data_IF_460120576389
#
_entry.id   IF_460120576389
#
_cell.length_a   1.000
_cell.length_b   1.000
_cell.length_c   1.000
_cell.angle_alpha   90.00
_cell.angle_beta   90.00
_cell.angle_gamma   90.00
#
_symmetry.space_group_name_H-M   'P 1'
#
loop_
_entity.id
_entity.type
_entity.pdbx_description
1 polymer ?
#
# COMPACT_ATOMS: atom_id res chain seq x y z
N UNK A 1 20.26 29.43 -25.11
CA UNK A 1 19.28 29.40 -24.25
C UNK A 1 18.59 27.97 -24.90
N UNK A 2 19.00 26.70 -24.22
CA UNK A 2 18.50 25.64 -24.24
C UNK A 2 17.20 25.34 -23.44
N UNK A 3 16.33 24.67 -24.61
CA UNK A 3 15.33 23.76 -23.64
C UNK A 3 14.60 24.06 -22.51
N UNK A 4 13.93 24.84 -21.63
CA UNK A 4 13.26 24.35 -20.61
C UNK A 4 12.24 23.56 -21.25
N UNK A 5 13.16 22.49 -21.14
CA UNK A 5 11.93 21.15 -21.29
C UNK A 5 10.60 21.31 -20.31
N UNK A 6 9.54 21.70 -20.77
CA UNK A 6 7.63 21.37 -20.39
C UNK A 6 7.72 20.04 -19.78
N UNK A 7 7.52 19.77 -18.13
CA UNK A 7 8.01 19.10 -17.82
C UNK A 7 6.13 18.34 -17.58
N UNK A 8 5.47 18.57 -18.52
CA UNK A 8 3.95 18.38 -18.09
C UNK A 8 2.95 17.33 -17.93
N UNK A 9 3.93 16.33 -18.03
CA UNK A 9 3.26 14.82 -17.84
C UNK A 9 3.84 14.80 -16.83
N UNK A 10 5.20 15.29 -15.43
CA UNK A 10 4.93 14.99 -14.31
C UNK A 10 3.92 14.92 -13.34
N UNK A 11 3.19 16.26 -13.58
CA UNK A 11 2.18 16.47 -12.73
C UNK A 11 0.91 15.12 -12.78
N UNK A 12 0.56 15.12 -13.97
CA UNK A 12 -0.45 14.07 -14.07
C UNK A 12 0.09 12.34 -13.18
N UNK A 13 1.51 12.05 -13.75
CA UNK A 13 1.80 10.75 -13.35
C UNK A 13 2.21 10.88 -11.64
N UNK A 14 2.59 12.12 -10.88
CA UNK A 14 2.68 12.44 -9.99
C UNK A 14 1.62 12.45 -9.46
N UNK A 15 0.57 12.94 -10.01
CA UNK A 15 -1.07 12.54 -8.86
C UNK A 15 -1.55 11.38 -9.37
N UNK A 16 -1.16 10.58 -9.99
CA UNK A 16 -1.77 9.19 -10.45
C UNK A 16 -1.04 8.17 -9.32
N UNK A 17 0.17 8.71 -8.99
CA UNK A 17 1.13 7.97 -7.82
C UNK A 17 0.92 8.17 -6.89
N UNK A 18 0.46 9.62 -6.10
CA UNK A 18 0.15 9.78 -5.08
C UNK A 18 -1.49 9.03 -4.55
N UNK A 19 -2.61 9.40 -5.57
CA UNK A 19 -4.16 8.82 -5.34
C UNK A 19 -3.70 7.47 -5.25
N UNK A 20 -3.05 6.34 -6.04
CA UNK A 20 -3.10 5.12 -5.79
C UNK A 20 -3.01 4.90 -4.41
N UNK A 21 -1.19 5.29 -3.91
CA UNK A 21 -1.36 5.47 -2.68
C UNK A 21 -2.02 5.18 -1.41
N UNK A 22 -2.66 6.27 -1.85
CA UNK A 22 -4.02 7.12 -0.81
C UNK A 22 -5.20 5.96 -1.26
N UNK A 23 -5.75 5.29 -2.33
CA UNK A 23 -6.34 4.40 -2.35
C UNK A 23 -5.71 3.58 -1.80
N UNK A 24 -5.02 2.54 -1.91
CA UNK A 24 -4.18 1.61 -1.23
C UNK A 24 -4.67 1.84 0.49
N UNK A 25 -3.86 2.92 1.05
CA UNK A 25 -4.17 3.12 2.64
C UNK A 25 -5.89 2.83 2.93
N UNK A 26 -6.63 3.60 1.91
CA UNK A 26 -7.75 3.48 2.49
C UNK A 26 -8.18 1.63 2.42
N UNK A 27 -8.19 1.28 1.24
CA UNK A 27 -8.11 0.25 1.13
C UNK A 27 -8.01 -0.73 2.58
N UNK A 28 -6.23 -0.72 2.77
CA UNK A 28 -5.60 -1.43 3.72
C UNK A 28 -6.43 -1.01 4.74
N UNK A 29 -6.84 0.38 5.29
CA UNK A 29 -6.92 0.93 6.87
C UNK A 29 -8.21 0.60 6.85
N UNK A 30 -9.16 0.47 6.17
CA UNK A 30 -10.58 0.51 6.21
C UNK A 30 -11.01 -1.40 6.86
N UNK A 31 -10.00 -2.24 6.12
CA UNK A 31 -9.77 -3.58 6.59
C UNK A 31 -9.66 -3.86 8.20
N UNK A 32 -8.28 -3.49 8.64
CA UNK A 32 -8.50 -3.49 10.22
C UNK A 32 -8.94 -3.08 11.00
N UNK A 33 -9.78 -2.02 10.80
CA UNK A 33 -10.98 -1.32 11.96
C UNK A 33 -12.22 -1.72 11.72
N UNK A 34 -12.85 -1.95 10.34
CA UNK A 34 -13.86 -2.30 10.46
C UNK A 34 -14.47 -3.73 10.06
N UNK A 35 -13.12 -4.25 9.15
CA UNK A 35 -13.66 -5.89 8.99
C UNK A 35 -13.15 -6.89 9.92
N UNK A 36 -11.79 -7.10 10.22
CA UNK A 36 -11.39 -7.92 10.86
C UNK A 36 -11.73 -8.03 12.29
N UNK A 37 -12.69 -6.30 13.13
CA UNK A 37 -13.08 -6.95 13.88
C UNK A 37 -14.27 -7.78 14.23
N UNK A 38 -15.23 -7.88 13.27
CA UNK A 38 -16.36 -8.66 13.06
C UNK A 38 -16.12 -10.34 12.66
N UNK A 39 -14.87 -10.39 11.82
CA UNK A 39 -14.23 -11.97 11.72
C UNK A 39 -13.76 -12.59 12.73
N UNK A 40 -13.24 -11.53 14.07
CA UNK A 40 -12.76 -12.36 15.28
C UNK A 40 -13.71 -12.38 16.47
N UNK A 41 -15.26 -11.79 16.42
CA UNK A 41 -16.23 -11.75 16.94
C UNK A 41 -16.39 -13.64 17.69
N UNK A 42 -16.52 -14.13 18.61
CA UNK A 42 -16.49 -15.25 19.50
C UNK A 42 -17.56 -15.96 19.02
N UNK A 43 -18.66 -15.37 18.47
CA UNK A 43 -20.27 -15.47 18.02
C UNK A 43 -19.79 -16.44 16.94
N UNK A 44 -18.73 -15.55 15.98
CA UNK A 44 -18.61 -16.09 14.46
C UNK A 44 -17.73 -17.15 14.62
N UNK A 45 -18.07 -18.44 14.15
CA UNK A 45 -17.28 -19.93 14.13
C UNK A 45 -15.91 -19.87 13.02
N UNK A 46 -14.61 -20.31 13.80
CA UNK A 46 -13.44 -20.02 12.91
C UNK A 46 -13.95 -20.31 11.62
N UNK A 47 -14.00 -21.37 11.16
CA UNK A 47 -14.46 -21.80 9.65
C UNK A 47 -14.75 -20.82 8.83
N UNK A 48 -16.33 -19.79 9.61
CA UNK A 48 -16.87 -19.16 8.58
C UNK A 48 -15.83 -17.55 8.64
N UNK A 49 -15.36 -17.46 9.41
CA UNK A 49 -14.06 -16.20 9.10
C UNK A 49 -13.02 -16.47 8.97
N UNK A 50 -12.57 -18.03 8.76
CA UNK A 50 -11.32 -17.86 8.29
C UNK A 50 -11.80 -18.14 5.97
N UNK A 51 -12.73 -18.32 6.20
CA UNK A 51 -13.36 -18.32 4.60
C UNK A 51 -13.71 -16.85 4.15
N UNK A 52 -14.71 -16.26 4.77
CA UNK A 52 -14.51 -14.83 4.53
C UNK A 52 -13.19 -13.96 4.25
N UNK A 53 -12.32 -13.81 5.33
CA UNK A 53 -10.73 -13.50 5.47
C UNK A 53 -10.29 -13.82 4.14
N UNK A 54 -10.36 -15.50 3.94
CA UNK A 54 -9.14 -15.85 2.39
C UNK A 54 -10.12 -15.68 1.29
N UNK A 55 -11.58 -15.05 1.31
CA UNK A 55 -11.92 -14.57 0.09
C UNK A 55 -11.62 -13.08 -0.35
N UNK A 56 -11.28 -12.11 1.09
CA UNK A 56 -10.80 -10.94 1.17
C UNK A 56 -10.09 -10.76 0.67
N UNK A 57 -8.83 -11.60 1.55
CA UNK A 57 -7.61 -10.97 0.93
C UNK A 57 -7.14 -11.36 -0.37
N UNK A 58 -7.55 -12.81 -0.93
CA UNK A 58 -7.48 -12.94 -1.98
C UNK A 58 -7.85 -12.05 -3.22
N UNK A 59 -9.01 -11.87 -2.96
CA UNK A 59 -9.63 -10.39 -3.70
C UNK A 59 -8.37 -9.05 -3.98
N UNK A 60 -8.77 -8.91 -2.54
CA UNK A 60 -7.73 -7.57 -2.45
C UNK A 60 -5.95 -7.80 -2.75
N UNK A 61 -5.32 -9.20 -3.11
CA UNK A 61 -4.25 -9.33 -4.42
C UNK A 61 -4.63 -9.23 -5.50
N UNK A 62 -5.10 -9.09 -6.30
CA UNK A 62 -5.56 -8.85 -7.73
C UNK A 62 -5.62 -7.25 -8.24
N UNK A 63 -6.14 -6.39 -7.28
CA UNK A 63 -6.04 -5.13 -7.52
C UNK A 63 -5.04 -3.98 -6.82
N UNK A 64 -4.91 -4.53 -5.43
CA UNK A 64 -3.91 -3.71 -4.83
C UNK A 64 -2.39 -3.89 -4.56
N UNK A 65 -1.56 -4.68 -5.17
CA UNK A 65 -0.31 -5.31 -5.72
C UNK A 65 -0.10 -4.89 -6.94
N UNK A 66 -1.13 -5.08 -7.85
CA UNK A 66 -0.74 -3.86 -8.96
C UNK A 66 -1.04 -2.86 -9.13
N UNK A 67 -1.59 -2.00 -8.27
CA UNK A 67 -1.70 -0.57 -8.18
C UNK A 67 -0.27 -0.23 -7.77
N UNK A 68 0.17 -0.91 -6.46
CA UNK A 68 0.96 -0.47 -5.84
C UNK A 68 2.25 -0.88 -6.39
N UNK A 69 2.55 -1.67 -7.69
CA UNK A 69 3.97 -1.79 -8.46
C UNK A 69 3.79 -0.53 -9.74
N UNK A 70 2.50 -0.45 -10.44
CA UNK A 70 2.52 0.60 -11.11
C UNK A 70 2.82 1.95 -10.35
N UNK A 71 2.30 2.66 -9.15
CA UNK A 71 2.79 3.80 -8.33
C UNK A 71 4.66 3.32 -7.84
N UNK A 72 4.67 2.59 -7.61
CA UNK A 72 6.54 2.50 -7.43
C UNK A 72 7.11 2.68 -8.61
N UNK A 73 6.69 2.21 -9.58
CA UNK A 73 7.23 2.99 -11.07
C UNK A 73 7.01 3.96 -11.34
N UNK A 74 5.73 4.34 -11.06
CA UNK A 74 5.33 5.90 -11.32
C UNK A 74 6.56 6.55 -10.59
N UNK A 75 6.79 6.36 -9.43
CA UNK A 75 7.98 7.18 -8.25
C UNK A 75 9.41 7.35 -8.31
N UNK A 76 9.43 6.27 -9.36
CA UNK A 76 11.06 5.70 -9.80
C UNK A 76 11.34 6.36 -10.75
N UNK A 77 10.21 6.63 -11.87
CA UNK A 77 10.30 7.86 -13.32
C UNK A 77 10.69 9.25 -12.81
N UNK A 78 10.04 9.29 -12.15
CA UNK A 78 9.94 10.67 -11.26
C UNK A 78 10.89 11.40 -10.64
N UNK A 79 11.36 10.27 -9.74
CA UNK A 79 12.55 10.42 -9.13
C UNK A 79 13.89 10.47 -10.31
N UNK A 80 13.91 9.89 -11.25
CA UNK A 80 14.79 9.45 -12.11
C UNK A 80 15.23 10.82 -13.34
N UNK A 81 13.70 11.25 -13.11
CA UNK A 81 13.40 12.47 -14.03
C UNK A 81 14.00 13.53 -13.68
N UNK A 82 13.76 13.64 -12.24
CA UNK A 82 14.07 15.14 -11.48
C UNK A 82 15.43 15.27 -11.05
N UNK A 83 15.97 13.80 -10.91
CA UNK A 83 17.60 13.92 -10.58
C UNK A 83 18.37 14.35 -11.93
N UNK A 84 17.58 13.63 -13.21
CA UNK A 84 18.56 14.57 -14.36
C UNK A 84 18.38 15.76 -14.78
N UNK A 85 17.18 16.50 -14.60
CA UNK A 85 16.74 17.73 -14.27
C UNK A 85 17.08 18.74 -13.73
N UNK A 86 17.66 18.66 -12.36
CA UNK A 86 17.81 19.23 -11.18
C UNK A 86 18.58 20.35 -11.44
N UNK A 87 19.61 20.28 -12.12
CA UNK A 87 20.40 21.48 -12.43
C UNK A 87 19.88 22.75 -13.31
N UNK A 88 19.06 21.56 -14.21
CA UNK A 88 18.56 22.78 -15.50
C UNK A 88 16.49 23.37 -14.99
N UNK A 89 16.41 22.99 -13.88
CA UNK A 89 15.12 22.89 -13.40
C UNK A 89 14.73 22.75 -12.13
N UNK A 90 14.61 24.26 -11.39
CA UNK A 90 14.11 24.42 -10.50
C UNK A 90 13.15 23.47 -9.38
N UNK A 91 12.01 23.32 -9.83
CA UNK A 91 11.32 22.49 -9.43
C UNK A 91 11.41 21.23 -9.54
N UNK A 92 12.48 20.42 -10.18
CA UNK A 92 12.85 19.23 -10.10
C UNK A 92 14.17 19.07 -8.79
N UNK A 93 14.68 20.16 -8.64
CA UNK A 93 15.51 20.21 -7.97
C UNK A 93 14.67 20.13 -6.60
N UNK A 94 13.75 20.75 -6.15
CA UNK A 94 12.78 21.13 -4.91
C UNK A 94 12.05 19.95 -4.51
N UNK A 95 11.70 19.32 -5.23
CA UNK A 95 11.06 17.88 -5.53
C UNK A 95 11.62 16.87 -5.15
N UNK A 96 12.82 16.75 -5.92
CA UNK A 96 13.88 15.51 -5.69
C UNK A 96 13.79 14.96 -4.20
N UNK A 97 13.86 15.76 -3.23
CA UNK A 97 13.89 14.89 -2.01
C UNK A 97 12.65 13.91 -1.32
N UNK A 98 11.47 14.93 -2.23
CA UNK A 98 9.56 14.45 -1.88
C UNK A 98 9.72 13.66 -2.80
N UNK A 99 10.19 12.95 -3.81
CA UNK A 99 9.53 12.22 -4.72
C UNK A 99 10.36 10.91 -4.71
N UNK A 100 11.79 11.21 -4.19
CA UNK A 100 12.77 10.10 -3.66
C UNK A 100 12.49 9.12 -2.24
N UNK A 101 11.42 10.03 -1.61
CA UNK A 101 11.16 9.59 -0.15
C UNK A 101 9.56 9.10 -0.47
N UNK A 102 9.02 9.44 -1.44
CA UNK A 102 7.52 8.92 -1.98
C UNK A 102 7.91 7.46 -2.62
N UNK A 103 9.12 7.49 -3.60
CA UNK A 103 9.38 6.14 -3.91
C UNK A 103 9.94 4.86 -2.74
N UNK A 104 10.63 5.50 -1.78
CA UNK A 104 11.12 4.77 -0.90
C UNK A 104 10.24 4.27 -0.37
N UNK A 105 9.25 5.17 0.56
CA UNK A 105 8.02 4.62 1.20
C UNK A 105 7.46 3.48 0.30
N UNK A 106 7.18 3.81 -1.15
CA UNK A 106 6.13 2.81 -1.83
C UNK A 106 7.06 1.60 -2.10
N UNK A 107 8.02 1.33 -2.42
CA UNK A 107 9.08 0.40 -2.03
C UNK A 107 9.17 -0.35 -0.68
N UNK A 108 9.17 -0.07 0.40
CA UNK A 108 8.64 -0.32 1.16
C UNK A 108 7.44 -0.82 1.80
N UNK A 109 6.24 -0.02 1.40
CA UNK A 109 5.12 -1.10 1.01
C UNK A 109 4.96 -2.15 0.69
N UNK A 110 5.74 -2.47 -0.49
CA UNK A 110 6.36 -3.42 -1.49
C UNK A 110 6.99 -4.64 -0.62
N UNK A 111 7.73 -4.22 -0.50
CA UNK A 111 8.94 -5.07 0.47
C UNK A 111 7.89 -5.76 1.89
N UNK A 112 7.39 -4.52 2.52
CA UNK A 112 6.49 -4.79 3.33
C UNK A 112 5.44 -6.00 2.93
N UNK A 113 4.47 -5.51 2.02
CA UNK A 113 3.69 -7.15 1.71
C UNK A 113 4.19 -7.93 1.52
N UNK A 114 5.20 -8.26 0.46
CA UNK A 114 5.92 -9.69 0.03
C UNK A 114 5.94 -10.61 1.02
N UNK A 115 7.04 -9.98 1.61
CA UNK A 115 7.94 -10.44 2.96
C UNK A 115 6.79 -11.26 4.39
N UNK A 116 6.09 -9.79 4.25
CA UNK A 116 5.19 -10.21 5.58
C UNK A 116 3.69 -10.84 5.47
N UNK A 117 3.17 -9.71 4.54
CA UNK A 117 1.63 -9.75 4.55
C UNK A 117 1.09 -11.19 4.12
N UNK A 118 1.96 -11.32 2.67
CA UNK A 118 1.59 -12.44 1.73
C UNK A 118 1.96 -14.06 2.17
N UNK A 119 3.04 -13.94 2.96
CA UNK A 119 3.23 -15.37 3.64
C UNK A 119 2.37 -16.00 4.81
N UNK A 120 1.48 -14.38 5.43
CA UNK A 120 0.54 -14.94 6.52
C UNK A 120 -0.81 -14.84 5.78
N UNK A 121 -1.26 -14.39 4.58
CA UNK A 121 -2.69 -14.44 3.89
C UNK A 121 -2.08 -16.13 3.93
N UNK A 122 -1.41 -16.47 3.13
CA UNK A 122 -1.16 -17.90 2.68
C UNK A 122 -1.34 -19.20 3.65
N UNK A 123 -0.67 -17.97 4.99
CA UNK A 123 -0.47 -19.52 6.66
C UNK A 123 -2.28 -19.47 6.71
N UNK A 124 -2.83 -18.57 6.64
CA UNK A 124 -4.64 -18.14 7.07
C UNK A 124 -5.24 -18.88 6.08
N UNK A 125 -5.04 -19.43 5.04
CA UNK A 125 -6.07 -19.80 3.94
C UNK A 125 -5.96 -21.29 4.01
N UNK A 126 -4.40 -22.13 4.85
CA UNK A 126 -4.27 -23.12 4.80
C UNK A 126 -5.18 -23.57 6.30
N UNK A 127 -5.11 -22.81 7.20
CA UNK A 127 -5.93 -23.17 8.87
C UNK A 127 -7.07 -22.94 8.38
N UNK A 128 -8.09 -21.98 7.23
CA UNK A 128 -8.85 -21.98 6.76
C UNK A 128 -9.17 -23.15 6.32
N UNK A 129 -8.62 -23.72 5.76
CA UNK A 129 -8.84 -25.20 4.63
C UNK A 129 -8.89 -26.85 5.53
N UNK A 130 -7.64 -26.59 6.57
CA UNK A 130 -7.80 -27.19 7.63
C UNK A 130 -9.39 -27.16 8.35
N UNK A 131 -9.81 -26.20 8.68
CA UNK A 131 -11.14 -26.08 9.78
C UNK A 131 -12.47 -26.54 8.36
N UNK A 132 -12.55 -26.07 7.73
CA UNK A 132 -12.92 -26.67 6.15
C UNK A 132 -13.12 -28.25 6.59
N UNK A 133 -11.79 -28.81 7.04
CA UNK A 133 -11.80 -30.47 6.77
C UNK A 133 -12.51 -31.00 8.08
N UNK A 134 -12.00 -30.00 8.72
CA UNK A 134 -12.32 -30.56 10.38
C UNK A 134 -12.38 -29.39 11.14
N UNK A 135 -13.99 -29.49 11.40
CA UNK A 135 -14.42 -27.85 12.10
C UNK A 135 -14.02 -27.48 13.84
N UNK A 136 -13.49 -29.27 13.99
CA UNK A 136 -13.30 -29.56 15.63
C UNK A 136 -11.91 -29.18 15.92
N UNK A 137 -10.90 -28.59 14.76
CA UNK A 137 -9.57 -28.57 14.71
C UNK A 137 -9.19 -27.37 15.77
N UNK A 138 -9.11 -27.65 17.15
CA UNK A 138 -8.96 -26.43 18.10
C UNK A 138 -7.70 -25.88 17.79
N UNK A 139 -6.39 -26.61 17.43
CA UNK A 139 -5.35 -25.96 17.00
C UNK A 139 -5.14 -25.24 15.73
N UNK A 140 -5.49 -25.19 14.86
CA UNK A 140 -6.05 -24.84 13.56
C UNK A 140 -6.70 -23.45 14.06
N UNK A 141 -7.84 -23.42 14.43
CA UNK A 141 -8.69 -22.21 15.08
C UNK A 141 -8.11 -21.49 16.11
N UNK A 142 -7.27 -21.86 17.32
CA UNK A 142 -6.28 -21.33 18.07
C UNK A 142 -5.20 -19.91 17.19
N UNK A 143 -4.54 -20.68 16.00
CA UNK A 143 -3.22 -20.18 14.95
C UNK A 143 -4.01 -19.31 14.28
N UNK A 144 -5.45 -19.27 13.63
CA UNK A 144 -6.01 -18.65 13.03
C UNK A 144 -6.13 -16.92 13.59
N UNK A 145 -7.30 -17.71 14.45
CA UNK A 145 -6.95 -16.12 15.34
C UNK A 145 -6.23 -15.18 15.70
N UNK A 146 -5.34 -15.99 16.31
CA UNK A 146 -3.66 -14.78 16.53
C UNK A 146 -2.82 -14.59 15.35
N UNK A 147 -2.98 -15.52 14.09
CA UNK A 147 -2.73 -14.63 12.96
C UNK A 147 -3.07 -13.62 12.54
N UNK A 148 -5.11 -13.41 12.75
CA UNK A 148 -5.88 -12.17 12.88
C UNK A 148 -5.61 -11.33 13.34
N UNK A 149 -5.38 -11.39 14.52
CA UNK A 149 -4.89 -10.03 15.43
C UNK A 149 -3.72 -9.48 15.12
N UNK A 150 -2.32 -10.23 15.04
CA UNK A 150 -1.25 -10.15 14.36
C UNK A 150 -1.06 -9.03 12.75
N UNK A 151 -2.20 -9.55 11.77
CA UNK A 151 -2.33 -9.81 11.04
C UNK A 151 -2.94 -8.10 10.59
N UNK A 152 -3.80 -7.85 11.69
CA UNK A 152 -4.58 -6.46 12.14
C UNK A 152 -3.36 -5.03 12.62
N UNK A 153 -2.52 -5.79 13.78
CA UNK A 153 -1.66 -4.84 13.98
C UNK A 153 -0.09 -4.31 12.72
N UNK A 154 0.19 -5.72 11.86
CA UNK A 154 0.75 -4.96 10.74
C UNK A 154 0.34 -4.30 9.36
N UNK A 155 -0.71 -4.56 9.32
CA UNK A 155 -1.49 -4.08 8.47
C UNK A 155 -1.86 -2.45 8.57
N UNK A 156 -2.06 -2.56 9.96
CA UNK A 156 -1.55 -0.81 10.34
C UNK A 156 -0.45 -0.11 9.70
N UNK A 157 0.88 -1.28 10.66
CA UNK A 157 2.30 -0.65 9.80
C UNK A 157 2.46 -0.16 8.88
N UNK A 158 1.82 -1.34 7.64
CA UNK A 158 1.59 -1.11 6.26
C UNK A 158 0.80 -0.22 5.68
N UNK A 159 -0.35 0.55 6.48
CA UNK A 159 -1.36 1.21 6.11
C UNK A 159 -0.55 2.65 6.34
N UNK A 160 0.52 3.04 7.80
CA UNK A 160 0.99 4.11 7.77
C UNK A 160 1.86 4.16 7.28
N UNK A 161 2.56 3.19 6.12
CA UNK A 161 3.04 3.57 4.60
C UNK A 161 2.82 3.81 3.56
N UNK A 162 1.98 3.65 3.41
CA UNK A 162 1.09 3.93 2.46
C UNK A 162 0.90 5.84 2.75
N UNK A 163 0.11 6.04 3.68
CA UNK A 163 -0.50 7.11 4.47
C UNK A 163 0.85 8.07 3.87
N UNK A 164 1.58 8.12 4.42
CA UNK A 164 3.35 8.37 4.49
C UNK A 164 3.73 8.89 2.99
N UNK A 165 3.66 7.81 1.89
CA UNK A 165 3.99 7.95 0.75
C UNK A 165 2.95 9.10 0.02
N UNK A 166 1.62 8.84 0.41
CA UNK A 166 0.55 9.63 -0.18
C UNK A 166 0.77 11.39 0.26
N UNK A 167 1.03 11.79 1.35
CA UNK A 167 1.51 12.69 2.47
C UNK A 167 1.98 13.70 1.63
N UNK A 168 3.88 12.71 1.13
CA UNK A 168 4.96 13.67 1.02
C UNK A 168 4.65 13.81 -0.38
N UNK A 169 3.83 12.84 -1.28
CA UNK A 169 3.33 12.57 -2.97
C UNK A 169 2.38 14.43 -2.93
N UNK A 170 1.52 14.36 -1.90
CA UNK A 170 0.82 15.54 -2.25
C UNK A 170 1.64 16.86 -1.90
N UNK A 171 2.46 16.55 -0.85
CA UNK A 171 3.43 18.07 -0.51
C UNK A 171 4.05 18.36 -1.87
N UNK A 172 5.01 17.28 -2.14
CA UNK A 172 5.60 17.53 -3.75
C UNK A 172 5.12 17.74 -5.00
N UNK A 173 3.30 18.14 -4.72
CA UNK A 173 2.01 18.01 -5.80
C UNK A 173 2.12 19.81 -5.54
N UNK A 174 2.28 20.35 -4.35
CA UNK A 174 1.72 21.72 -3.73
C UNK A 174 3.32 22.30 -4.03
N UNK A 175 4.03 22.05 -4.42
CA UNK A 175 5.07 22.63 -4.74
C UNK A 175 5.57 22.66 -6.38
N UNK A 176 4.57 22.25 -6.82
CA UNK A 176 4.11 22.64 -8.28
C UNK A 176 3.58 23.73 -8.70
N UNK A 177 2.65 24.30 -7.57
CA UNK A 177 1.66 25.00 -7.68
C UNK A 177 2.16 26.62 -6.81
N UNK A 178 3.52 26.46 -6.07
CA UNK A 178 4.20 27.42 -5.58
C UNK A 178 4.99 28.05 -6.77
N UNK A 179 5.59 27.22 -7.27
CA UNK A 179 6.36 27.42 -8.81
C UNK A 179 5.59 28.38 -10.09
N UNK A 180 4.55 27.99 -10.61
CA UNK A 180 3.71 28.27 -11.08
C UNK A 180 2.98 29.70 -11.11
N UNK A 181 2.52 30.32 -9.79
CA UNK A 181 2.59 31.51 -9.16
C UNK A 181 3.90 32.73 -9.84
N UNK A 182 3.72 33.17 -11.28
CA UNK A 182 3.94 33.81 -11.87
C UNK A 182 3.08 35.17 -11.51
#
# INVERSE_FOLDING_TARGET
MAATGNLWWMTPLQAFATLGAAVNFGGSALQSPLIMPMLQLPSVPAVHAGKMNTYLLHNSEHFFPPLNAACTVSNLALVITAYLHRDSSRAAAEKLPYLAATFGLSAATTAYALLIMVPMNKRMAVLAGNLETNESDDKSEKELRQLQQRWTTLNLGRASLMIGSAVVGIYALLLDGSVLRI
#
